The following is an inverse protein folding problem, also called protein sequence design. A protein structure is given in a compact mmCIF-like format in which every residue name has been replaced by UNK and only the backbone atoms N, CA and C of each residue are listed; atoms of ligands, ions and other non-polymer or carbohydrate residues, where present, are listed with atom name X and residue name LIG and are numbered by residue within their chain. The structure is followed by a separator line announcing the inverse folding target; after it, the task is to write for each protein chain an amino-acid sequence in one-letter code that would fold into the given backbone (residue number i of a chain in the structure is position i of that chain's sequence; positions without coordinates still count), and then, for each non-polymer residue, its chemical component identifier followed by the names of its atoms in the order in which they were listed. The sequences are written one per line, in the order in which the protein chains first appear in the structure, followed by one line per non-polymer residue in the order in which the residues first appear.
data_IF_055338088173
#
_entry.id   IF_055338088173
#
_cell.length_a   1.000
_cell.length_b   1.000
_cell.length_c   1.000
_cell.angle_alpha   90.00
_cell.angle_beta   90.00
_cell.angle_gamma   90.00
#
_symmetry.space_group_name_H-M   'P 1'
#
loop_
_entity.id
_entity.type
_entity.pdbx_description
1 polymer ?
#
# COMPACT_ATOMS: atom_id res chain seq x y z
N UNK A 1 11.83 18.46 1.34
CA UNK A 1 12.65 19.22 1.05
C UNK A 1 11.94 20.39 0.61
N UNK A 2 12.59 21.50 1.45
CA UNK A 2 12.22 22.89 0.61
C UNK A 2 13.38 23.91 -0.26
N UNK A 3 13.37 24.32 -1.38
CA UNK A 3 13.77 25.15 -1.90
C UNK A 3 13.55 26.88 -1.23
N UNK A 4 14.62 27.45 -0.85
CA UNK A 4 14.30 28.81 -0.37
C UNK A 4 14.72 29.67 -1.67
N UNK A 5 13.50 30.82 -1.68
CA UNK A 5 14.05 31.64 -2.55
C UNK A 5 15.31 32.30 -2.93
N UNK A 6 16.45 32.52 -1.37
CA UNK A 6 17.64 32.98 -1.61
C UNK A 6 18.85 31.98 -1.94
N UNK A 7 18.54 30.29 -1.38
CA UNK A 7 19.00 29.47 -1.37
C UNK A 7 18.90 28.29 -2.35
N UNK A 8 20.25 27.78 -2.87
CA UNK A 8 19.82 26.78 -3.85
C UNK A 8 20.20 24.98 -2.37
N UNK A 9 20.17 25.32 -1.35
CA UNK A 9 20.59 24.48 -0.37
C UNK A 9 19.59 23.91 -0.34
N UNK A 10 19.35 22.27 -0.46
CA UNK A 10 18.20 21.22 -0.23
C UNK A 10 18.79 21.20 1.32
N UNK A 11 17.43 20.42 2.07
CA UNK A 11 17.63 19.88 3.24
C UNK A 11 18.91 19.29 3.73
N UNK A 12 19.55 19.39 4.96
CA UNK A 12 20.82 18.58 4.84
C UNK A 12 20.11 17.21 4.98
N UNK A 13 19.89 16.87 5.97
CA UNK A 13 18.96 15.74 5.98
C UNK A 13 18.57 14.56 5.20
N UNK A 14 18.08 15.27 4.46
CA UNK A 14 17.47 14.30 3.28
C UNK A 14 18.33 13.67 2.99
N UNK A 15 19.84 13.83 1.93
CA UNK A 15 20.93 12.93 1.58
C UNK A 15 21.66 12.21 2.37
N UNK A 16 21.73 12.23 3.57
CA UNK A 16 22.07 11.10 4.86
C UNK A 16 20.98 9.99 4.82
N UNK A 17 19.81 10.16 4.93
CA UNK A 17 18.78 9.58 4.70
C UNK A 17 18.91 8.26 3.88
N UNK A 18 18.36 9.28 2.40
CA UNK A 18 18.35 8.08 1.07
C UNK A 18 19.71 7.31 1.30
N UNK A 19 21.00 8.03 1.19
CA UNK A 19 22.35 7.09 1.23
C UNK A 19 22.27 6.08 2.32
N UNK A 20 21.64 6.43 3.31
CA UNK A 20 21.31 5.42 4.37
C UNK A 20 20.34 3.84 3.91
N UNK A 21 18.97 4.26 3.33
CA UNK A 21 18.39 3.41 2.97
C UNK A 21 19.27 2.47 1.87
N UNK A 22 19.55 3.47 0.77
CA UNK A 22 20.30 2.41 0.09
C UNK A 22 21.15 1.14 0.04
N UNK A 23 22.35 2.11 1.04
CA UNK A 23 23.55 1.29 1.61
C UNK A 23 22.37 -0.17 2.37
N UNK A 24 21.16 -0.04 3.27
CA UNK A 24 20.74 -0.71 3.61
C UNK A 24 19.86 -1.76 2.89
N UNK A 25 20.00 -1.84 1.13
CA UNK A 25 18.61 -2.14 0.51
C UNK A 25 17.42 -2.16 0.54
N UNK A 26 17.45 -0.47 0.47
CA UNK A 26 15.89 0.09 1.44
C UNK A 26 15.64 0.60 0.21
N UNK A 27 14.37 0.42 -0.51
CA UNK A 27 14.16 1.14 -1.89
C UNK A 27 13.48 2.77 -1.34
N UNK A 28 14.32 3.66 -2.01
CA UNK A 28 13.23 4.86 -1.33
C UNK A 28 12.36 5.47 -2.79
N UNK A 29 11.24 5.85 -2.14
CA UNK A 29 10.15 6.70 -2.80
C UNK A 29 10.43 7.86 -2.40
N UNK A 30 10.69 9.21 -3.18
CA UNK A 30 10.87 10.33 -2.92
C UNK A 30 9.50 11.28 -3.41
N UNK A 31 8.74 12.40 -2.51
CA UNK A 31 7.54 12.73 -2.95
C UNK A 31 8.00 14.56 -3.33
N UNK A 32 7.57 14.67 -4.77
CA UNK A 32 7.79 15.85 -5.14
C UNK A 32 6.48 16.79 -4.46
N UNK A 33 6.45 17.46 -3.58
CA UNK A 33 5.66 18.77 -3.40
C UNK A 33 6.15 19.43 -1.99
N UNK A 34 5.68 20.37 -1.31
CA UNK A 34 4.81 21.43 -2.12
C UNK A 34 4.94 22.72 -2.16
N UNK A 35 3.90 23.40 -2.55
CA UNK A 35 4.76 24.69 -2.75
C UNK A 35 4.70 25.51 -1.68
N UNK A 36 6.45 26.38 -1.89
CA UNK A 36 6.70 27.24 -1.13
C UNK A 36 5.88 27.94 -0.64
N UNK A 37 5.72 28.86 0.37
CA UNK A 37 5.14 29.81 0.62
C UNK A 37 5.21 31.08 0.35
N UNK A 38 6.04 31.10 -0.43
CA UNK A 38 6.53 32.79 -1.13
C UNK A 38 6.06 32.57 -2.90
N UNK A 39 5.71 31.59 -2.89
CA UNK A 39 5.41 31.02 -4.34
C UNK A 39 4.05 30.60 -4.70
N UNK A 40 3.36 30.63 -2.93
CA UNK A 40 1.74 29.99 -3.34
C UNK A 40 0.76 30.80 -3.49
N UNK A 41 -0.12 30.16 -4.25
CA UNK A 41 -1.61 31.19 -5.43
C UNK A 41 -2.31 31.39 -3.88
N UNK A 42 -2.34 30.58 -2.79
CA UNK A 42 -3.25 31.15 -1.50
C UNK A 42 -2.32 31.43 -0.08
N UNK A 43 -1.97 32.77 -0.16
CA UNK A 43 -0.72 33.02 1.26
C UNK A 43 -0.94 31.97 2.59
N UNK A 44 0.12 31.68 2.76
CA UNK A 44 0.23 30.65 3.73
C UNK A 44 -0.07 28.69 3.61
N UNK A 45 -0.75 28.82 2.45
CA UNK A 45 -1.12 27.69 1.88
C UNK A 45 -0.33 26.94 1.23
N UNK A 46 0.54 25.80 1.71
CA UNK A 46 1.65 25.20 0.98
C UNK A 46 0.78 23.91 0.32
N UNK A 47 -0.38 23.64 -0.11
CA UNK A 47 -1.38 22.74 -0.34
C UNK A 47 -1.20 23.74 -1.81
N UNK A 48 -1.81 24.85 -2.05
CA UNK A 48 -2.11 25.88 -3.40
C UNK A 48 -0.99 25.68 -4.51
N UNK A 49 -1.60 25.69 -5.46
CA UNK A 49 -0.60 26.09 -6.68
C UNK A 49 0.16 27.10 -6.64
N UNK A 50 1.98 26.59 -7.09
CA UNK A 50 2.45 27.64 -7.40
C UNK A 50 2.00 28.82 -8.37
N UNK A 51 2.22 30.27 -7.74
CA UNK A 51 1.83 31.09 -9.01
C UNK A 51 2.84 31.25 -10.00
N UNK A 52 4.52 31.04 -9.47
CA UNK A 52 5.18 30.69 -10.78
C UNK A 52 5.70 29.51 -10.92
N UNK A 53 4.93 28.31 -11.98
CA UNK A 53 4.85 26.86 -12.40
C UNK A 53 6.15 26.39 -13.19
N UNK A 54 7.30 27.56 -13.38
CA UNK A 54 8.65 27.37 -13.76
C UNK A 54 9.65 27.51 -12.40
N UNK A 55 9.65 27.95 -11.30
CA UNK A 55 9.96 27.40 -10.32
C UNK A 55 9.91 25.97 -9.71
N UNK A 56 8.33 25.66 -10.43
CA UNK A 56 8.18 24.15 -10.10
C UNK A 56 8.71 23.29 -10.50
N UNK A 57 8.76 23.70 -12.25
CA UNK A 57 9.65 22.75 -12.76
C UNK A 57 11.20 23.04 -12.47
N UNK A 58 12.14 24.13 -11.86
CA UNK A 58 13.04 24.00 -11.48
C UNK A 58 13.23 23.16 -10.59
N UNK A 59 12.37 23.35 -9.59
CA UNK A 59 12.78 22.30 -8.55
C UNK A 59 12.73 20.52 -9.08
N UNK A 60 11.65 20.54 -9.66
CA UNK A 60 11.70 18.69 -9.91
C UNK A 60 12.58 18.30 -11.09
N UNK A 61 13.21 19.33 -12.00
CA UNK A 61 14.28 19.06 -12.53
C UNK A 61 15.66 18.84 -12.14
N UNK A 62 16.03 19.88 -10.59
CA UNK A 62 17.23 19.99 -9.90
C UNK A 62 16.94 18.63 -8.92
N UNK A 63 16.04 18.60 -8.19
CA UNK A 63 15.62 17.26 -7.09
C UNK A 63 15.70 15.77 -8.03
N UNK A 64 15.25 15.53 -9.32
CA UNK A 64 14.94 14.54 -10.00
C UNK A 64 16.54 14.02 -10.51
N UNK A 65 17.06 15.27 -10.86
CA UNK A 65 18.58 15.11 -11.57
C UNK A 65 19.48 14.86 -10.46
N UNK A 66 19.27 14.98 -9.07
CA UNK A 66 20.34 15.41 -7.79
C UNK A 66 20.22 13.60 -7.98
N UNK A 67 19.05 13.24 -7.39
CA UNK A 67 18.65 11.75 -6.44
C UNK A 67 18.42 10.67 -7.64
N UNK A 68 18.18 10.56 -8.78
CA UNK A 68 18.72 9.59 -10.14
C UNK A 68 19.69 9.12 -10.17
N UNK A 69 20.77 10.53 -9.93
CA UNK A 69 21.94 10.07 -9.88
C UNK A 69 22.51 9.29 -8.97
N UNK A 70 23.62 8.59 -9.19
CA UNK A 70 24.71 7.92 -8.18
C UNK A 70 25.26 9.08 -7.23
N UNK A 71 25.26 8.79 -5.91
CA UNK A 71 25.23 7.66 -5.10
C UNK A 71 23.67 7.11 -4.61
N UNK A 72 22.73 8.08 -5.16
CA UNK A 72 21.08 7.97 -4.44
C UNK A 72 20.67 6.76 -5.69
N UNK A 73 21.25 6.75 -6.68
CA UNK A 73 20.07 6.09 -7.86
C UNK A 73 18.35 6.15 -7.65
N UNK A 74 18.20 6.82 -7.04
CA UNK A 74 16.32 6.66 -6.96
C UNK A 74 15.83 6.66 -8.20
N UNK A 75 14.50 5.63 -8.55
CA UNK A 75 14.03 5.37 -9.79
C UNK A 75 12.50 5.87 -9.82
N UNK A 76 11.98 6.40 -8.69
CA UNK A 76 9.99 6.58 -8.26
C UNK A 76 10.71 7.63 -7.28
N UNK A 77 9.49 8.77 -8.32
CA UNK A 77 8.96 10.10 -7.61
C UNK A 77 7.61 9.95 -7.61
N UNK A 78 7.38 10.19 -6.59
CA UNK A 78 5.52 10.30 -6.45
C UNK A 78 5.46 12.29 -6.74
N UNK A 79 4.08 12.63 -7.72
CA UNK A 79 4.17 13.49 -7.55
C UNK A 79 3.20 14.41 -7.06
N UNK A 80 3.29 15.33 -5.75
CA UNK A 80 2.41 15.61 -5.13
C UNK A 80 1.77 14.56 -3.90
N UNK A 81 0.91 15.31 -2.92
CA UNK A 81 0.40 14.22 -2.44
C UNK A 81 -1.38 14.08 -2.13
N UNK A 82 -2.06 13.41 -2.59
CA UNK A 82 -4.17 13.74 -2.36
C UNK A 82 -4.19 15.07 -3.19
N UNK A 83 -3.69 15.19 -4.26
CA UNK A 83 -4.49 16.30 -4.90
C UNK A 83 -5.96 17.10 -4.94
N UNK A 84 -6.76 15.69 -5.25
CA UNK A 84 -8.43 15.80 -5.25
C UNK A 84 -9.16 15.36 -4.13
N UNK A 85 -8.37 14.87 -3.15
CA UNK A 85 -9.68 14.31 -2.47
C UNK A 85 -10.47 14.98 -1.55
N UNK A 86 -11.41 14.60 -0.11
CA UNK A 86 -12.40 15.38 0.28
C UNK A 86 -11.81 14.83 1.91
N UNK A 87 -12.05 15.87 2.77
CA UNK A 87 -11.73 15.10 4.33
C UNK A 87 -13.00 14.18 4.30
N UNK A 88 -12.89 13.49 5.61
CA UNK A 88 -13.90 12.62 5.86
C UNK A 88 -14.69 13.39 6.49
N UNK A 89 -15.91 12.91 6.23
CA UNK A 89 -17.54 13.90 5.79
C UNK A 89 -17.32 14.53 4.53
N UNK A 90 -16.68 14.29 3.60
CA UNK A 90 -17.25 14.56 2.64
C UNK A 90 -16.92 16.05 1.92
N UNK A 91 -16.30 17.08 3.22
CA UNK A 91 -16.21 18.43 3.08
C UNK A 91 -14.68 18.24 2.34
N UNK A 92 -14.08 19.32 1.36
CA UNK A 92 -12.68 19.80 0.97
C UNK A 92 -11.51 19.24 2.21
N UNK A 93 -10.60 19.11 1.70
CA UNK A 93 -9.28 19.47 2.62
C UNK A 93 -8.49 20.43 2.38
N UNK A 94 -7.85 21.29 3.18
CA UNK A 94 -6.95 21.86 2.95
C UNK A 94 -5.67 21.52 2.21
N UNK A 95 -5.61 20.17 2.49
CA UNK A 95 -4.38 19.71 2.10
C UNK A 95 -4.39 18.89 0.53
N UNK A 96 -5.60 19.45 0.07
CA UNK A 96 -6.00 18.87 -1.36
C UNK A 96 -5.76 20.02 -2.47
N UNK A 97 -5.25 19.88 -3.82
CA UNK A 97 -5.32 21.25 -4.88
C UNK A 97 -6.13 21.97 -4.91
N UNK A 98 -5.52 23.29 -4.58
CA UNK A 98 -6.11 24.70 -4.97
C UNK A 98 -5.37 25.48 -5.59
N UNK A 99 -5.80 25.05 -7.12
CA UNK A 99 -5.52 26.44 -8.19
C UNK A 99 -5.52 26.99 -8.03
N UNK A 100 -5.58 28.47 -9.28
CA UNK A 100 -5.95 29.33 -9.71
C UNK A 100 -7.36 29.68 -9.96
N UNK A 101 -7.90 28.48 -10.46
CA UNK A 101 -9.11 28.62 -11.11
C UNK A 101 -9.63 28.04 -9.84
N UNK A 102 -9.13 27.79 -8.78
CA UNK A 102 -9.96 26.97 -7.61
C UNK A 102 -11.06 28.13 -7.07
N UNK A 103 -12.23 27.51 -6.79
CA UNK A 103 -13.48 28.67 -6.53
C UNK A 103 -13.66 27.67 -5.28
N UNK A 104 -14.26 28.35 -4.16
CA UNK A 104 -14.85 27.78 -2.85
C UNK A 104 -16.32 26.82 -3.55
N UNK A 105 -16.82 27.32 -4.05
CA UNK A 105 -17.94 26.95 -4.74
C UNK A 105 -18.20 25.79 -5.60
N UNK A 106 -17.01 25.51 -6.09
CA UNK A 106 -16.87 24.36 -7.00
C UNK A 106 -15.85 23.51 -6.29
N UNK A 107 -15.09 23.52 -5.33
CA UNK A 107 -14.64 22.95 -3.99
C UNK A 107 -15.84 22.08 -3.43
N UNK A 108 -17.32 22.49 -3.07
CA UNK A 108 -18.05 21.56 -2.16
C UNK A 108 -19.31 20.85 -3.02
N UNK A 109 -19.50 21.55 -4.71
CA UNK A 109 -20.35 21.27 -5.33
C UNK A 109 -20.02 20.55 -6.70
N UNK A 110 -18.84 20.64 -7.57
CA UNK A 110 -18.84 20.00 -8.52
C UNK A 110 -17.21 18.51 -8.72
N UNK A 111 -16.82 18.66 -9.23
CA UNK A 111 -15.83 17.45 -9.81
C UNK A 111 -14.64 17.81 -9.93
N UNK A 112 -14.28 19.39 -9.95
CA UNK A 112 -12.86 20.13 -9.46
C UNK A 112 -12.61 20.20 -11.14
N UNK A 113 -13.18 20.17 -11.52
CA UNK A 113 -12.92 20.28 -13.62
C UNK A 113 -11.60 21.32 -13.64
N UNK A 114 -11.72 22.87 -13.15
CA UNK A 114 -10.55 23.51 -13.18
C UNK A 114 -9.39 23.26 -12.29
N UNK A 115 -9.91 22.75 -10.98
CA UNK A 115 -8.74 22.18 -9.95
C UNK A 115 -7.91 21.19 -10.97
N UNK A 116 -8.59 19.71 -11.66
CA UNK A 116 -7.95 18.76 -12.38
C UNK A 116 -7.37 19.81 -13.68
N UNK A 117 -7.38 20.25 -14.24
CA UNK A 117 -7.09 21.20 -15.40
C UNK A 117 -5.76 22.05 -14.70
N UNK A 118 -5.99 22.60 -13.63
CA UNK A 118 -4.74 23.29 -13.52
C UNK A 118 -3.32 22.10 -12.90
N UNK A 119 -3.48 21.71 -12.00
CA UNK A 119 -3.20 20.51 -11.67
C UNK A 119 -2.36 19.21 -12.56
N UNK A 120 -3.25 19.28 -13.67
CA UNK A 120 -2.88 18.14 -14.48
C UNK A 120 -1.70 19.30 -16.12
N UNK A 121 -2.36 20.13 -16.10
CA UNK A 121 -1.31 21.13 -16.94
C UNK A 121 -0.25 21.54 -16.33
N UNK A 122 -0.12 22.08 -15.14
CA UNK A 122 0.62 22.80 -14.36
C UNK A 122 1.53 22.24 -13.46
N UNK A 123 1.27 21.37 -12.96
CA UNK A 123 1.79 20.12 -11.71
C UNK A 123 2.23 18.70 -12.23
N UNK A 124 1.13 18.00 -12.95
CA UNK A 124 1.95 16.72 -12.81
C UNK A 124 2.63 16.91 -14.44
N UNK A 125 1.42 16.91 -15.56
CA UNK A 125 2.59 16.16 -16.99
C UNK A 125 3.75 16.84 -16.90
N UNK A 126 3.77 18.35 -16.68
CA UNK A 126 5.29 18.94 -16.65
C UNK A 126 6.47 17.98 -15.82
N UNK A 127 6.00 17.59 -15.02
CA UNK A 127 6.86 17.29 -13.77
C UNK A 127 7.05 15.96 -14.09
N UNK A 128 6.05 15.16 -14.58
CA UNK A 128 6.20 13.88 -15.39
C UNK A 128 7.14 13.60 -16.15
N UNK A 129 7.41 14.54 -17.21
CA UNK A 129 8.21 14.43 -18.48
C UNK A 129 9.19 15.18 -17.86
N UNK A 130 9.83 15.93 -16.55
CA UNK A 130 10.92 15.82 -16.51
C UNK A 130 11.68 14.87 -15.78
N UNK A 131 10.69 13.74 -14.89
CA UNK A 131 11.24 12.78 -14.33
C UNK A 131 11.74 11.90 -15.30
N UNK A 132 10.86 11.56 -16.31
CA UNK A 132 11.18 10.72 -17.45
C UNK A 132 12.19 11.09 -18.29
N UNK A 133 13.11 11.97 -18.41
CA UNK A 133 14.07 12.83 -18.79
C UNK A 133 15.15 11.72 -18.20
N UNK A 134 15.36 11.67 -17.24
CA UNK A 134 16.17 10.51 -16.20
C UNK A 134 15.70 9.69 -15.87
N UNK A 135 15.41 9.43 -16.59
CA UNK A 135 14.73 7.13 -17.22
C UNK A 135 14.27 6.96 -15.57
N UNK A 136 13.57 8.18 -14.92
CA UNK A 136 12.63 7.44 -13.39
C UNK A 136 11.46 6.71 -13.99
N UNK A 137 10.54 6.74 -12.62
CA UNK A 137 9.11 6.43 -12.85
C UNK A 137 8.60 7.16 -12.09
N UNK A 138 7.32 7.51 -12.97
CA UNK A 138 6.23 8.44 -12.15
C UNK A 138 5.34 7.84 -11.44
N UNK A 139 5.28 7.62 -10.10
CA UNK A 139 4.00 7.16 -9.06
C UNK A 139 3.12 8.80 -9.09
N UNK A 140 1.76 7.94 -9.62
CA UNK A 140 0.79 8.97 -8.87
C UNK A 140 0.31 9.47 -7.61
N UNK A 141 -0.03 11.04 -7.67
CA UNK A 141 0.61 11.22 -5.98
C UNK A 141 -0.46 11.36 -4.80
N UNK A 142 -0.74 10.13 -4.75
CA UNK A 142 -1.67 9.10 -3.42
C UNK A 142 -3.36 9.26 -3.89
N UNK A 143 -4.01 8.61 -3.60
CA UNK A 143 -5.08 9.10 -3.60
C UNK A 143 -6.03 8.48 -2.60
N UNK A 144 -6.76 9.21 -1.47
CA UNK A 144 -7.46 8.66 -0.49
C UNK A 144 -8.70 7.97 -0.85
N UNK A 145 -9.35 7.32 -0.78
CA UNK A 145 -10.14 6.53 -0.49
C UNK A 145 -11.60 7.38 -0.91
N UNK A 146 -11.57 8.57 -0.08
CA UNK A 146 -12.80 9.63 -0.24
C UNK A 146 -12.97 9.97 -1.81
N UNK A 147 -14.10 8.97 -2.04
CA UNK A 147 -14.39 9.41 -3.52
C UNK A 147 -14.54 7.83 -4.46
N UNK A 148 -13.68 7.19 -4.12
CA UNK A 148 -14.11 6.01 -4.59
C UNK A 148 -13.63 5.94 -5.85
N UNK A 149 -13.59 4.89 -6.75
CA UNK A 149 -13.06 4.44 -7.72
C UNK A 149 -13.51 5.33 -9.03
N UNK A 150 -14.63 6.12 -8.55
CA UNK A 150 -15.04 7.05 -9.69
C UNK A 150 -14.03 8.45 -9.73
N UNK A 151 -13.61 8.77 -8.47
CA UNK A 151 -12.22 9.66 -8.57
C UNK A 151 -11.07 9.41 -9.50
N UNK A 152 -10.57 8.24 -8.98
CA UNK A 152 -9.56 7.42 -10.11
C UNK A 152 -9.86 7.34 -11.34
N UNK A 153 -10.82 7.39 -11.96
CA UNK A 153 -11.36 7.27 -13.26
C UNK A 153 -11.33 8.59 -13.74
N UNK A 154 -12.24 9.52 -12.86
CA UNK A 154 -12.00 10.87 -13.50
C UNK A 154 -10.80 11.77 -13.86
N UNK A 155 -9.84 11.01 -12.66
CA UNK A 155 -8.68 12.11 -12.68
C UNK A 155 -7.69 11.45 -13.73
N UNK A 156 -7.87 10.36 -13.44
CA UNK A 156 -6.73 8.98 -14.33
C UNK A 156 -6.98 9.20 -16.35
N UNK A 157 -8.48 9.60 -16.55
CA UNK A 157 -9.23 9.70 -17.53
C UNK A 157 -8.66 11.24 -17.81
N UNK A 158 -9.03 12.00 -17.27
CA UNK A 158 -8.78 13.64 -17.79
C UNK A 158 -7.68 13.72 -18.92
N UNK A 159 -8.86 14.45 -19.66
CA UNK A 159 -7.45 14.96 -20.65
C UNK A 159 -7.53 16.15 -20.99
N UNK A 160 -6.38 16.75 -21.07
CA UNK A 160 -6.02 18.45 -20.67
C UNK A 160 -6.37 18.74 -22.31
N UNK A 161 -7.88 20.20 -22.29
CA UNK A 161 -7.44 20.70 -23.47
C UNK A 161 -6.61 21.38 -23.93
N UNK A 162 -5.80 22.02 -23.67
CA UNK A 162 -4.71 22.57 -23.93
C UNK A 162 -3.69 21.36 -24.38
N UNK A 163 -3.26 20.54 -23.45
CA UNK A 163 -1.91 19.81 -24.08
C UNK A 163 -2.03 18.99 -24.69
N UNK A 164 -3.86 18.95 -24.91
CA UNK A 164 -4.23 17.86 -25.64
C UNK A 164 -3.78 16.14 -25.28
N UNK A 165 -3.22 15.70 -23.78
CA UNK A 165 -2.35 14.66 -23.23
C UNK A 165 -3.73 14.22 -22.26
N UNK A 166 -3.49 13.06 -21.91
CA UNK A 166 -4.52 12.17 -21.06
C UNK A 166 -3.53 12.06 -19.79
N UNK A 167 -3.83 12.34 -18.28
CA UNK A 167 -3.33 12.39 -17.17
C UNK A 167 -2.58 10.82 -16.73
N UNK A 168 -3.35 9.45 -17.51
CA UNK A 168 -2.63 8.45 -17.57
C UNK A 168 -1.60 8.14 -17.90
N UNK A 169 -0.96 8.66 -19.55
CA UNK A 169 -0.54 8.27 -20.28
C UNK A 169 0.81 8.84 -19.20
N UNK A 170 1.29 9.77 -18.48
CA UNK A 170 1.77 10.19 -17.41
C UNK A 170 2.11 9.62 -16.22
N UNK A 171 1.64 8.32 -16.25
CA UNK A 171 1.46 7.82 -14.79
C UNK A 171 2.01 6.23 -15.16
N UNK A 172 3.02 5.45 -14.50
CA UNK A 172 4.10 4.67 -14.71
C UNK A 172 3.13 3.95 -13.65
N UNK A 173 3.06 4.27 -12.34
CA UNK A 173 2.31 3.65 -11.14
C UNK A 173 1.50 4.47 -10.45
N UNK A 174 0.00 3.51 -10.40
CA UNK A 174 -0.78 4.12 -9.48
C UNK A 174 -0.54 3.73 -8.04
N UNK A 175 -0.78 4.67 -7.39
CA UNK A 175 -0.72 5.24 -5.95
C UNK A 175 -2.07 5.22 -6.03
N UNK A 176 -2.20 4.63 -4.59
CA UNK A 176 -3.29 4.57 -3.87
C UNK A 176 -3.42 4.76 -1.97
N UNK A 177 -4.58 5.25 -1.44
CA UNK A 177 -4.22 5.52 -0.30
C UNK A 177 -5.71 4.76 0.71
N UNK A 178 -5.55 4.06 1.89
CA UNK A 178 -6.42 3.47 1.78
C UNK A 178 -7.40 3.11 0.97
N UNK A 179 -7.61 2.36 0.30
CA UNK A 179 -8.11 1.67 -0.68
C UNK A 179 -8.41 0.26 -0.55
N UNK A 180 -9.43 -0.33 -0.36
CA UNK A 180 -9.98 -1.54 -0.09
C UNK A 180 -8.85 -2.22 -1.47
N UNK A 181 -8.35 -3.57 -0.87
CA UNK A 181 -7.93 -4.57 -1.71
C UNK A 181 -8.84 -4.80 -2.76
N UNK A 182 -9.97 -4.92 -2.74
CA UNK A 182 -10.87 -5.77 -3.71
C UNK A 182 -11.07 -4.23 -4.91
N UNK A 183 -10.96 -3.40 -4.62
CA UNK A 183 -10.73 -1.81 -5.47
C UNK A 183 -9.83 -2.16 -6.44
N UNK A 184 -8.56 -2.24 -5.96
CA UNK A 184 -7.57 -2.63 -6.74
C UNK A 184 -7.27 -3.25 -7.71
N UNK A 185 -8.37 -4.39 -7.42
CA UNK A 185 -8.37 -5.42 -9.13
C UNK A 185 -9.09 -5.13 -10.14
N UNK A 186 -9.87 -3.58 -9.82
CA UNK A 186 -11.30 -3.01 -10.45
C UNK A 186 -9.38 -2.65 -11.52
N UNK A 187 -8.55 -1.22 -10.45
CA UNK A 187 -7.95 -0.44 -11.25
C UNK A 187 -6.73 -1.16 -11.54
N UNK A 188 -6.46 -2.71 -11.44
CA UNK A 188 -5.43 -2.98 -12.62
C UNK A 188 -5.97 -3.53 -13.40
N UNK A 189 -7.34 -4.14 -13.64
CA UNK A 189 -7.79 -4.70 -14.72
C UNK A 189 -7.83 -3.68 -15.92
N UNK A 190 -8.72 -2.30 -15.56
CA UNK A 190 -8.47 -1.27 -16.66
C UNK A 190 -7.34 -0.84 -17.24
N UNK A 191 -6.25 -0.45 -16.17
CA UNK A 191 -4.96 0.41 -15.95
C UNK A 191 -3.59 -0.14 -16.18
N UNK A 192 -3.41 -1.08 -15.29
CA UNK A 192 -2.32 -1.97 -15.60
C UNK A 192 -2.65 -2.98 -16.66
N UNK A 193 -3.16 -4.14 -16.62
CA UNK A 193 -3.54 -5.21 -17.51
C UNK A 193 -3.84 -4.59 -18.86
N UNK A 194 -4.77 -3.98 -18.82
CA UNK A 194 -5.37 -3.67 -20.14
C UNK A 194 -4.97 -2.17 -20.63
N UNK A 195 -3.98 -1.67 -19.77
CA UNK A 195 -3.90 0.05 -20.16
C UNK A 195 -1.92 0.27 -19.42
N UNK A 196 -1.60 1.35 -19.67
CA UNK A 196 -0.20 2.17 -19.90
C UNK A 196 0.41 1.85 -18.37
N UNK A 197 -0.21 1.83 -17.36
CA UNK A 197 0.37 1.56 -15.97
C UNK A 197 1.40 0.54 -15.86
N UNK A 198 2.45 0.52 -14.99
CA UNK A 198 3.19 -0.47 -14.82
C UNK A 198 2.64 -1.65 -13.21
N UNK A 199 2.06 -0.92 -12.35
CA UNK A 199 1.44 -1.79 -11.54
C UNK A 199 0.71 -0.52 -10.03
N UNK A 200 -0.05 -1.06 -9.49
CA UNK A 200 -0.61 -0.52 -8.02
C UNK A 200 0.14 -0.30 -7.07
N UNK A 201 0.72 0.62 -6.35
CA UNK A 201 1.01 0.95 -5.12
C UNK A 201 0.29 1.33 -3.89
N UNK A 202 0.16 0.92 -2.78
CA UNK A 202 -0.52 1.62 -1.49
C UNK A 202 0.98 2.08 -0.78
N UNK A 203 0.92 3.59 -0.94
CA UNK A 203 1.73 3.83 -0.07
C UNK A 203 1.50 5.07 0.98
N UNK A 204 0.35 5.00 1.04
CA UNK A 204 -0.03 5.46 2.79
C UNK A 204 -1.33 4.17 3.10
N UNK A 205 -1.11 3.78 4.59
CA UNK A 205 -1.90 2.51 5.08
C UNK A 205 -1.30 2.61 6.32
N UNK A 206 -2.28 3.52 7.27
CA UNK A 206 -1.88 3.02 8.76
C UNK A 206 -3.27 2.60 9.80
N UNK A 207 -2.63 2.42 10.33
CA UNK A 207 -4.17 2.53 11.81
C UNK A 207 -5.29 3.22 12.21
N UNK A 208 -5.65 3.41 11.55
CA UNK A 208 -6.80 4.42 11.66
C UNK A 208 -7.65 4.13 12.98
N UNK A 209 -7.63 2.74 13.11
CA UNK A 209 -8.79 2.11 14.26
C UNK A 209 -7.24 1.55 15.25
N UNK A 210 -6.87 2.05 16.02
CA UNK A 210 -6.11 2.24 17.28
C UNK A 210 -6.17 0.56 17.79
N UNK A 211 -7.47 0.32 17.96
CA UNK A 211 -8.35 -0.82 19.03
C UNK A 211 -8.36 -1.86 17.91
N UNK A 212 -8.24 -2.02 16.48
CA UNK A 212 -8.46 -3.42 15.93
C UNK A 212 -6.59 -3.39 15.72
N UNK A 213 -6.33 -4.65 16.27
CA UNK A 213 -4.71 -4.65 16.22
C UNK A 213 -4.48 -5.64 14.86
N UNK A 214 -5.38 -6.13 14.50
CA UNK A 214 -5.72 -7.31 13.17
C UNK A 214 -6.07 -5.83 11.75
N UNK A 215 -5.79 -5.17 11.65
CA UNK A 215 -6.27 -4.32 10.71
C UNK A 215 -4.94 -3.93 9.67
N UNK A 216 -3.96 -3.86 10.26
CA UNK A 216 -2.56 -3.66 9.15
C UNK A 216 -2.05 -5.29 8.73
N UNK A 217 -2.23 -6.22 9.60
CA UNK A 217 -1.84 -7.61 9.28
C UNK A 217 -2.68 -8.01 8.01
N UNK A 218 -3.82 -7.78 8.83
CA UNK A 218 -5.22 -8.37 7.37
C UNK A 218 -4.66 -7.61 6.16
N UNK A 219 -4.52 -6.08 6.40
CA UNK A 219 -4.20 -5.37 5.05
C UNK A 219 -3.12 -5.63 4.66
N UNK A 220 -1.93 -6.02 4.98
CA UNK A 220 -0.55 -6.23 4.81
C UNK A 220 -0.70 -8.05 3.66
N UNK A 221 -1.57 -9.00 4.32
CA UNK A 221 -1.72 -10.30 4.18
C UNK A 221 -2.33 -10.05 2.90
N UNK A 222 -3.27 -9.82 2.79
CA UNK A 222 -4.81 -9.69 1.53
C UNK A 222 -4.16 -8.67 -0.08
N UNK A 223 -3.35 -7.94 0.92
CA UNK A 223 -2.46 -6.98 -0.35
C UNK A 223 -1.47 -7.82 -0.94
N UNK A 224 -0.75 -8.65 -0.33
CA UNK A 224 0.12 -9.77 -1.13
C UNK A 224 0.03 -10.75 -1.79
N UNK A 225 -1.20 -11.60 -1.15
CA UNK A 225 -2.01 -12.50 -1.70
C UNK A 225 -2.56 -11.79 -3.25
N UNK A 226 -3.27 -11.04 -3.29
CA UNK A 226 -3.82 -10.30 -4.19
C UNK A 226 -3.11 -9.86 -5.44
N UNK A 227 -1.60 -9.28 -5.16
CA UNK A 227 -0.53 -9.27 -5.94
C UNK A 227 0.37 -10.31 -6.63
N UNK A 228 0.34 -11.11 -5.26
CA UNK A 228 1.25 -12.55 -5.60
C UNK A 228 0.08 -13.45 -7.22
N UNK A 229 -1.49 -12.95 -6.62
CA UNK A 229 -1.93 -13.50 -7.58
C UNK A 229 -2.21 -12.67 -9.09
N UNK A 230 -1.27 -12.16 -9.56
CA UNK A 230 -1.57 -11.25 -10.93
C UNK A 230 -0.72 -11.75 -11.98
N UNK A 231 -0.47 -11.32 -12.85
CA UNK A 231 -0.10 -11.75 -13.96
C UNK A 231 1.73 -11.14 -13.83
N UNK A 232 2.33 -11.99 -14.33
CA UNK A 232 3.73 -11.23 -13.66
C UNK A 232 4.56 -11.58 -15.09
N UNK A 233 4.15 -11.50 -16.41
CA UNK A 233 4.49 -12.21 -17.77
C UNK A 233 5.45 -10.86 -18.50
N UNK A 234 4.95 -9.90 -17.95
CA UNK A 234 5.49 -8.51 -18.28
C UNK A 234 6.79 -8.12 -16.78
N UNK A 235 8.19 -8.05 -16.82
CA UNK A 235 9.17 -7.48 -15.91
C UNK A 235 9.12 -6.41 -15.55
N UNK A 236 8.65 -5.60 -16.71
CA UNK A 236 8.33 -3.77 -16.98
C UNK A 236 6.94 -3.64 -16.08
N UNK A 237 6.20 -4.50 -16.05
CA UNK A 237 4.78 -4.36 -15.38
C UNK A 237 4.72 -4.85 -14.09
N UNK A 238 3.34 -4.70 -13.03
CA UNK A 238 2.94 -5.21 -12.21
C UNK A 238 3.99 -5.02 -10.90
N UNK A 239 4.61 -4.09 -10.68
CA UNK A 239 5.55 -4.04 -9.54
C UNK A 239 4.51 -3.38 -8.71
N UNK A 240 4.23 -4.19 -7.68
CA UNK A 240 3.07 -3.41 -6.55
C UNK A 240 3.97 -3.27 -4.84
N UNK A 241 4.00 -2.63 -4.33
CA UNK A 241 4.23 -1.80 -3.36
C UNK A 241 3.33 -1.56 -2.07
N UNK A 242 3.85 -1.56 -1.14
CA UNK A 242 3.31 -1.20 0.22
C UNK A 242 3.87 -0.96 1.55
N UNK A 243 3.23 0.78 1.69
CA UNK A 243 4.33 1.80 2.88
C UNK A 243 3.40 1.58 4.10
N UNK A 244 3.68 1.91 5.41
CA UNK A 244 2.96 2.12 6.42
C UNK A 244 3.39 3.18 6.43
N UNK A 245 2.08 4.18 7.11
CA UNK A 245 2.31 5.62 7.31
C UNK A 245 2.38 6.07 8.66
N UNK A 246 3.80 6.15 9.21
CA UNK A 246 4.33 6.31 10.66
C UNK A 246 4.04 7.80 10.92
N UNK A 247 3.03 8.77 10.74
CA UNK A 247 3.13 10.14 10.69
C UNK A 247 3.01 10.76 12.38
N UNK A 248 1.61 10.13 12.73
CA UNK A 248 1.66 10.69 14.36
C UNK A 248 1.05 9.41 15.14
N UNK A 249 0.81 9.47 16.53
CA UNK A 249 -0.27 8.88 17.22
C UNK A 249 -1.54 9.20 16.79
N UNK A 250 -2.71 8.07 16.49
CA UNK A 250 -2.19 6.64 16.65
C UNK A 250 -1.61 5.65 15.73
N UNK A 251 -1.34 6.16 14.43
CA UNK A 251 -1.01 5.36 13.71
C UNK A 251 0.62 4.97 13.60
N UNK A 252 1.56 5.40 14.70
CA UNK A 252 2.60 4.83 14.76
C UNK A 252 2.66 3.29 15.39
N UNK A 253 4.13 2.63 15.20
CA UNK A 253 4.44 1.51 14.94
C UNK A 253 4.22 0.97 16.56
N UNK A 254 5.67 2.09 17.14
CA UNK A 254 6.31 1.95 18.04
C UNK A 254 5.92 2.44 19.38
N UNK A 255 6.20 2.82 20.75
CA UNK A 255 6.06 3.73 21.55
C UNK A 255 7.27 4.65 21.60
N UNK A 256 6.83 6.29 21.63
CA UNK A 256 8.16 7.14 21.83
C UNK A 256 8.43 6.40 23.19
N UNK A 257 10.19 6.82 23.11
CA UNK A 257 10.76 6.67 24.69
C UNK A 257 12.16 6.11 24.31
N UNK A 258 13.22 6.47 25.21
CA UNK A 258 14.66 6.13 25.20
C UNK A 258 14.78 4.88 26.40
N UNK A 259 15.92 4.32 25.88
CA UNK A 259 16.94 4.03 25.00
C UNK A 259 16.70 3.70 23.79
N UNK A 260 14.99 2.72 24.16
CA UNK A 260 15.03 1.85 22.68
C UNK A 260 13.57 2.03 23.01
N UNK A 261 13.03 2.11 21.62
CA UNK A 261 11.65 2.44 20.92
C UNK A 261 10.92 0.68 21.06
N UNK A 262 10.16 0.72 22.02
CA UNK A 262 9.35 -0.53 21.94
C UNK A 262 8.02 -0.28 21.14
N UNK A 263 7.44 -1.89 20.28
CA UNK A 263 6.87 -1.71 19.71
C UNK A 263 5.29 -1.79 20.30
N UNK A 264 4.50 -1.01 19.81
CA UNK A 264 3.23 -0.83 20.12
C UNK A 264 2.40 -2.72 19.72
N UNK A 265 0.99 -2.50 20.30
CA UNK A 265 -0.03 -4.06 19.55
C UNK A 265 0.11 -4.49 18.16
N UNK A 266 -0.03 -2.86 16.98
CA UNK A 266 -0.01 -3.00 15.90
C UNK A 266 1.68 -3.17 15.05
N UNK A 267 2.44 -2.37 15.60
CA UNK A 267 3.73 -3.12 15.67
C UNK A 267 4.07 -4.41 15.60
N UNK A 268 3.84 -5.28 17.09
CA UNK A 268 4.25 -6.46 17.05
C UNK A 268 3.10 -7.44 16.07
N UNK A 269 1.92 -7.50 16.19
CA UNK A 269 1.32 -7.84 14.85
C UNK A 269 1.83 -8.13 13.20
N UNK A 270 2.60 -6.75 12.82
CA UNK A 270 3.55 -6.95 11.95
C UNK A 270 4.40 -7.33 12.18
N UNK A 271 4.97 -7.44 12.99
CA UNK A 271 6.15 -7.96 13.27
C UNK A 271 5.94 -10.07 13.24
N UNK A 272 4.49 -10.48 13.88
CA UNK A 272 3.86 -11.98 13.56
C UNK A 272 3.77 -12.29 12.14
N UNK A 273 3.39 -11.47 11.55
CA UNK A 273 3.26 -11.51 10.02
C UNK A 273 4.59 -11.55 9.22
N UNK A 274 5.30 -10.53 9.80
CA UNK A 274 6.99 -10.67 9.12
C UNK A 274 7.54 -12.10 9.28
N UNK A 275 7.51 -12.55 10.71
CA UNK A 275 8.15 -13.78 10.99
C UNK A 275 7.52 -14.79 10.33
N UNK A 276 5.98 -14.76 10.43
CA UNK A 276 5.18 -16.14 9.63
C UNK A 276 5.09 -16.41 8.22
N UNK A 277 4.80 -14.93 7.53
CA UNK A 277 4.68 -14.89 6.17
C UNK A 277 5.82 -14.33 5.18
N UNK A 278 7.16 -14.22 6.25
CA UNK A 278 7.97 -13.10 5.28
C UNK A 278 9.06 -14.35 4.93
N UNK A 279 9.74 -13.32 3.64
CA UNK A 279 10.68 -13.79 3.01
C UNK A 279 10.13 -13.96 1.53
N UNK A 280 10.52 -14.88 0.91
CA UNK A 280 10.48 -14.89 -0.67
C UNK A 280 8.72 -15.69 -0.49
N UNK A 281 7.97 -15.06 -1.59
CA UNK A 281 6.38 -15.38 -1.38
C UNK A 281 5.96 -15.37 -2.61
N UNK A 282 5.18 -16.76 -3.15
CA UNK A 282 4.59 -16.88 -4.02
C UNK A 282 3.15 -16.88 -3.54
N UNK A 283 2.09 -16.85 -4.88
CA UNK A 283 1.20 -17.09 -5.01
C UNK A 283 0.25 -18.69 -4.57
N UNK A 284 -0.23 -18.97 -4.11
CA UNK A 284 -1.33 -20.34 -3.98
C UNK A 284 -2.82 -20.31 -4.30
N UNK A 285 -2.77 -20.88 -5.39
CA UNK A 285 -3.67 -20.78 -6.28
C UNK A 285 -4.84 -22.23 -6.31
N UNK A 286 -4.61 -23.07 -5.22
CA UNK A 286 -5.55 -23.87 -5.03
C UNK A 286 -6.78 -23.78 -4.44
N UNK A 287 -7.55 -24.45 -4.55
CA UNK A 287 -8.97 -24.04 -3.63
C UNK A 287 -8.52 -24.41 -2.46
N UNK A 288 -9.13 -23.10 -1.56
CA UNK A 288 -9.61 -23.57 -0.16
C UNK A 288 -11.40 -23.44 -0.13
N UNK A 289 -12.09 -24.58 0.61
CA UNK A 289 -13.09 -24.39 1.33
C UNK A 289 -13.30 -24.29 3.12
N UNK A 290 -13.58 -23.16 3.16
CA UNK A 290 -13.82 -22.81 4.51
C UNK A 290 -14.91 -23.22 5.10
N UNK A 291 -14.94 -23.57 6.64
CA UNK A 291 -16.05 -23.91 7.45
C UNK A 291 -17.15 -22.81 7.58
N UNK A 292 -18.29 -22.60 8.10
CA UNK A 292 -19.27 -21.93 8.16
C UNK A 292 -18.73 -20.86 9.32
N UNK A 293 -18.50 -19.22 8.99
CA UNK A 293 -18.13 -18.31 10.00
C UNK A 293 -16.46 -18.28 9.56
N UNK A 294 -15.71 -18.88 8.98
CA UNK A 294 -14.63 -19.24 8.67
C UNK A 294 -14.05 -18.31 6.98
N UNK A 295 -13.51 -17.78 7.49
CA UNK A 295 -12.57 -16.53 6.27
C UNK A 295 -11.04 -16.90 6.04
N UNK A 296 -10.34 -17.19 5.11
CA UNK A 296 -9.04 -17.45 4.78
C UNK A 296 -8.63 -16.98 4.18
N UNK A 297 -7.66 -16.57 3.42
CA UNK A 297 -6.66 -16.05 2.38
C UNK A 297 -5.50 -17.22 2.20
N UNK A 298 -4.38 -17.21 1.39
CA UNK A 298 -3.38 -18.03 1.65
C UNK A 298 -2.67 -18.02 0.45
N UNK A 299 -1.26 -17.69 1.00
CA UNK A 299 0.27 -17.66 0.37
C UNK A 299 1.58 -18.99 0.75
N UNK A 300 1.92 -18.87 -0.65
CA UNK A 300 3.46 -19.44 0.02
C UNK A 300 4.48 -18.84 0.32
N UNK A 301 5.46 -19.25 1.97
CA UNK A 301 6.14 -18.60 2.22
C UNK A 301 7.07 -19.45 2.24
N UNK A 302 8.28 -19.49 1.24
CA UNK A 302 9.74 -20.42 1.43
C UNK A 302 8.55 -21.69 0.88
N UNK A 303 9.19 -22.56 1.73
CA UNK A 303 8.23 -24.13 1.75
C UNK A 303 7.06 -23.83 2.26
N UNK A 304 6.68 -23.21 2.62
CA UNK A 304 5.35 -23.29 3.68
C UNK A 304 3.93 -22.72 3.20
N UNK A 305 2.63 -23.47 3.73
CA UNK A 305 1.93 -22.86 2.95
C UNK A 305 1.31 -21.91 4.52
N UNK A 306 0.99 -20.81 3.95
CA UNK A 306 0.69 -19.86 5.44
C UNK A 306 -1.32 -19.30 5.46
N UNK A 307 -1.59 -19.60 5.63
CA UNK A 307 -3.63 -19.36 5.54
C UNK A 307 -3.78 -17.79 6.81
N UNK A 308 -3.70 -16.70 5.71
CA UNK A 308 -4.04 -16.03 7.15
C UNK A 308 -5.65 -15.90 7.37
N UNK A 309 -6.20 -16.40 8.81
CA UNK A 309 -7.67 -16.79 9.22
C UNK A 309 -8.28 -16.26 10.21
N UNK A 310 -9.85 -16.21 9.74
CA UNK A 310 -10.29 -14.66 10.46
C UNK A 310 -11.60 -15.53 10.75
N UNK A 311 -11.99 -16.32 12.02
CA UNK A 311 -13.05 -16.78 13.05
C UNK A 311 -13.68 -16.40 14.08
N UNK A 312 -14.97 -17.09 14.69
CA UNK A 312 -15.29 -17.09 15.61
C UNK A 312 -14.46 -18.23 16.98
N UNK A 313 -14.42 -17.92 17.92
CA UNK A 313 -13.98 -19.01 18.85
C UNK A 313 -14.96 -20.62 18.56
N UNK A 314 -14.23 -21.31 19.33
CA UNK A 314 -14.10 -22.74 18.76
C UNK A 314 -13.43 -23.29 18.22
N UNK A 315 -13.86 -24.96 17.51
CA UNK A 315 -13.56 -25.64 16.83
C UNK A 315 -14.18 -25.37 15.54
N UNK A 316 -12.83 -25.02 14.68
CA UNK A 316 -13.13 -24.15 12.78
C UNK A 316 -12.56 -25.63 11.98
N UNK A 317 -12.72 -25.37 10.59
CA UNK A 317 -12.14 -26.54 9.85
C UNK A 317 -12.23 -25.64 8.30
N UNK A 318 -10.98 -25.96 7.55
CA UNK A 318 -10.36 -25.76 6.15
C UNK A 318 -10.15 -26.91 5.70
N UNK A 319 -10.68 -27.18 4.06
CA UNK A 319 -10.53 -27.95 3.35
C UNK A 319 -9.56 -27.40 2.26
N UNK A 320 -8.65 -27.96 2.16
CA UNK A 320 -7.41 -27.58 1.28
C UNK A 320 -7.11 -28.76 -0.32
N UNK A 321 -7.83 -28.58 -1.60
CA UNK A 321 -7.14 -28.85 -2.87
C UNK A 321 -5.81 -29.03 -3.42
N UNK A 322 -5.61 -29.81 -4.26
CA UNK A 322 -4.66 -29.95 -4.67
C UNK A 322 -3.40 -30.23 -3.87
N UNK A 323 -3.54 -30.61 -2.79
CA UNK A 323 -1.90 -31.50 -1.86
C UNK A 323 -1.94 -32.65 -1.47
N UNK A 324 -2.18 -33.71 -2.82
CA UNK A 324 -2.62 -35.00 -2.24
C UNK A 324 -0.95 -35.49 -2.70
N UNK A 325 -0.19 -35.77 -3.35
CA UNK A 325 1.04 -35.41 -2.61
C UNK A 325 2.01 -35.91 -1.84
N UNK A 326 1.12 -35.29 -0.71
CA UNK A 326 1.32 -34.59 0.81
C UNK A 326 0.89 -35.93 1.90
N UNK A 327 0.03 -36.58 1.08
CA UNK A 327 -0.80 -37.56 2.09
C UNK A 327 0.03 -38.57 2.54
N UNK A 328 1.15 -39.27 2.14
CA UNK A 328 2.06 -39.95 2.38
C UNK A 328 2.97 -39.92 3.53
N UNK A 329 3.05 -38.52 3.89
CA UNK A 329 4.15 -37.57 4.80
C UNK A 329 3.15 -37.27 5.91
N UNK A 330 4.00 -37.59 6.95
CA UNK A 330 3.77 -36.22 7.83
C UNK A 330 3.86 -34.93 8.16
N UNK A 331 2.34 -34.57 8.13
CA UNK A 331 1.90 -32.99 7.89
C UNK A 331 1.95 -32.52 9.67
N UNK A 332 2.91 -31.48 9.78
CA UNK A 332 2.89 -30.58 10.85
C UNK A 332 2.26 -29.12 10.07
N UNK A 333 1.09 -28.65 11.10
CA UNK A 333 0.55 -27.39 11.02
C UNK A 333 0.12 -27.14 12.34
N UNK A 334 0.79 -25.59 12.43
CA UNK A 334 0.48 -24.54 13.07
C UNK A 334 -0.45 -23.56 13.46
N UNK A 335 -0.96 -23.25 14.64
CA UNK A 335 -1.90 -22.17 14.40
C UNK A 335 -1.42 -20.77 15.73
N UNK A 336 -1.02 -20.00 14.85
CA UNK A 336 -0.35 -18.75 15.31
C UNK A 336 -1.13 -17.73 15.15
N UNK A 337 -1.47 -17.13 16.92
CA UNK A 337 -2.26 -15.70 17.04
C UNK A 337 -1.49 -14.77 16.19
N UNK A 338 -2.19 -13.65 15.85
CA UNK A 338 -1.94 -12.85 15.00
C UNK A 338 -1.40 -11.59 15.64
N UNK A 339 -1.23 -11.09 16.79
CA UNK A 339 -1.43 -10.61 17.65
C UNK A 339 0.11 -10.98 18.52
N UNK A 340 -0.22 -11.81 18.87
CA UNK A 340 1.04 -12.05 19.96
C UNK A 340 1.95 -13.10 19.91
N UNK A 341 1.91 -13.66 18.34
CA UNK A 341 2.43 -14.48 18.04
C UNK A 341 2.55 -16.39 18.70
N UNK A 342 2.13 -16.09 19.56
CA UNK A 342 2.00 -17.37 20.28
C UNK A 342 1.40 -18.77 19.40
N UNK A 343 2.16 -19.71 19.18
CA UNK A 343 1.56 -21.19 18.75
C UNK A 343 0.61 -21.94 19.57
N UNK A 344 -0.83 -22.38 19.46
CA UNK A 344 -1.73 -23.06 20.04
C UNK A 344 -1.03 -24.51 20.60
N UNK A 345 -1.46 -24.72 21.67
CA UNK A 345 -0.72 -26.13 22.42
C UNK A 345 -0.58 -27.26 20.55
N UNK A 346 -0.16 -28.59 21.20
CA UNK A 346 0.02 -29.34 20.02
C UNK A 346 -1.64 -30.02 20.48
N UNK A 347 -1.90 -30.75 19.40
CA UNK A 347 -3.15 -30.80 19.86
C UNK A 347 -4.48 -30.56 19.30
N UNK A 348 -4.27 -28.69 19.13
CA UNK A 348 -5.08 -27.70 18.78
C UNK A 348 -5.56 -27.45 17.31
N UNK A 349 -4.44 -28.36 16.30
CA UNK A 349 -4.61 -28.59 14.93
C UNK A 349 -4.44 -30.05 14.31
N UNK A 350 -5.60 -30.53 13.89
CA UNK A 350 -5.66 -31.65 13.49
C UNK A 350 -5.80 -31.74 12.07
N UNK A 351 -4.84 -32.28 11.46
CA UNK A 351 -4.82 -32.67 9.98
C UNK A 351 -4.93 -33.93 9.72
N UNK A 352 -6.35 -34.36 8.62
CA UNK A 352 -6.77 -35.57 8.02
C UNK A 352 -6.81 -35.24 6.36
N UNK A 353 -7.31 -36.60 5.97
CA UNK A 353 -7.51 -36.35 4.54
C UNK A 353 -9.19 -37.34 4.13
N UNK A 354 -10.14 -36.31 3.67
CA UNK A 354 -11.03 -36.79 2.65
C UNK A 354 -11.06 -37.03 1.75
N UNK A 355 -11.17 -37.79 0.28
CA UNK A 355 -11.03 -37.58 -0.84
C UNK A 355 -9.25 -37.55 -1.09
N UNK A 356 -9.33 -36.43 -1.84
CA UNK A 356 -8.33 -35.07 -2.81
C UNK A 356 -7.93 -34.70 -1.69
N UNK A 357 -9.09 -34.09 -0.33
CA UNK A 357 -9.00 -32.54 0.21
C UNK A 357 -7.66 -32.99 1.30
N UNK A 358 -7.33 -32.22 1.91
CA UNK A 358 -6.74 -31.85 2.79
C UNK A 358 -7.44 -31.61 4.15
N UNK A 359 -7.52 -31.74 5.39
CA UNK A 359 -8.91 -31.19 6.39
C UNK A 359 -8.15 -30.95 7.90
N UNK A 360 -8.56 -29.19 8.07
CA UNK A 360 -7.51 -28.72 8.89
C UNK A 360 -8.46 -28.70 10.05
N UNK A 361 -8.10 -29.07 10.81
CA UNK A 361 -9.13 -29.23 12.12
C UNK A 361 -8.19 -28.59 13.30
N UNK A 362 -9.22 -26.96 13.39
CA UNK A 362 -8.33 -26.39 14.43
C UNK A 362 -9.12 -25.66 15.70
N UNK A 363 -8.50 -24.94 16.82
CA UNK A 363 -9.49 -24.69 17.57
C UNK A 363 -9.16 -23.56 18.38
N UNK A 364 -9.89 -22.35 17.53
CA UNK A 364 -9.85 -20.97 18.02
C UNK A 364 -10.26 -20.46 19.29
N UNK A 365 -9.37 -19.73 20.19
CA UNK A 365 -9.42 -19.48 21.92
C UNK A 365 -10.50 -18.69 21.92
N UNK A 366 -10.98 -19.08 22.86
CA UNK A 366 -12.61 -18.17 23.28
C UNK A 366 -12.24 -16.54 23.60
N UNK A 367 -11.24 -16.36 23.68
CA UNK A 367 -10.90 -14.75 24.08
C UNK A 367 -10.53 -14.28 22.38
N UNK A 368 -11.01 -12.99 22.21
CA UNK A 368 -10.44 -12.32 20.93
C UNK A 368 -9.19 -11.44 20.95
N UNK A 369 -8.63 -11.91 20.09
CA UNK A 369 -7.15 -10.79 20.06
C UNK A 369 -7.23 -9.13 19.44
N UNK A 370 -8.50 -8.99 19.47
CA UNK A 370 -8.99 -7.83 18.65
C UNK A 370 -10.30 -7.31 19.31
N UNK A 371 -10.45 -6.15 19.94
CA UNK A 371 -11.68 -5.96 21.21
C UNK A 371 -13.10 -5.65 20.22
N UNK A 372 -12.82 -5.00 19.21
CA UNK A 372 -14.18 -3.87 18.35
C UNK A 372 -14.58 -4.84 17.12
N UNK A 373 -14.56 -6.36 17.26
CA UNK A 373 -14.94 -6.56 16.01
C UNK A 373 -16.16 -7.15 16.35
N UNK A 374 -17.72 -6.95 15.65
CA UNK A 374 -18.67 -7.30 15.62
C UNK A 374 -18.96 -8.12 14.34
N UNK A 375 -19.61 -9.38 14.60
CA UNK A 375 -19.55 -10.05 15.81
C UNK A 375 -17.68 -10.44 15.73
N UNK A 376 -17.62 -10.60 17.25
CA UNK A 376 -16.17 -10.58 17.34
C UNK A 376 -15.61 -11.83 16.86
N UNK A 377 -13.93 -11.99 16.14
CA UNK A 377 -13.47 -12.34 15.38
C UNK A 377 -11.95 -12.38 15.56
N UNK A 378 -11.42 -13.67 15.98
CA UNK A 378 -10.17 -14.12 15.93
C UNK A 378 -9.38 -14.52 14.45
N UNK A 379 -8.08 -13.30 14.61
CA UNK A 379 -7.38 -13.48 13.33
C UNK A 379 -5.99 -14.21 13.55
N UNK A 380 -5.88 -15.09 13.22
CA UNK A 380 -4.63 -16.13 13.15
C UNK A 380 -3.97 -16.47 12.03
N UNK A 381 -2.61 -17.08 11.81
CA UNK A 381 -2.56 -17.72 11.06
C UNK A 381 -1.97 -19.38 11.21
N UNK A 382 -2.43 -19.78 9.76
CA UNK A 382 -2.65 -21.33 10.35
C UNK A 382 -1.56 -21.94 9.07
N UNK A 383 -0.47 -22.11 9.72
CA UNK A 383 0.93 -22.33 9.02
C UNK A 383 0.92 -23.95 8.62
N UNK A 384 0.76 -24.41 7.40
CA UNK A 384 1.39 -25.76 6.86
C UNK A 384 2.65 -26.01 6.32
N UNK A 385 3.65 -26.89 6.94
CA UNK A 385 5.08 -26.91 6.97
C UNK A 385 4.90 -27.81 5.79
N UNK A 386 6.58 -27.54 4.57
CA UNK A 386 7.29 -28.01 4.42
C UNK A 386 6.24 -28.49 2.80
N UNK A 387 5.05 -27.83 2.34
CA UNK A 387 3.96 -28.48 1.21
C UNK A 387 4.85 -28.52 -0.12
N UNK A 388 5.49 -27.30 -0.37
CA UNK A 388 6.97 -27.44 -1.63
C UNK A 388 7.68 -28.38 -1.77
N UNK A 389 8.29 -28.90 -0.52
CA UNK A 389 9.20 -30.34 -0.71
C UNK A 389 8.44 -31.92 -1.53
N UNK A 390 8.67 -31.87 -2.33
CA UNK A 390 8.37 -32.76 -3.35
C UNK A 390 6.84 -33.26 -4.37
N UNK A 391 6.80 -31.65 -4.67
CA UNK A 391 6.15 -30.67 -6.13
C UNK A 391 6.82 -30.91 -6.83
N UNK A 392 7.67 -31.16 -7.43
CA UNK A 392 8.45 -31.01 -9.09
C UNK A 392 7.75 -31.84 -10.26
#
# INVERSE_FOLDING_TARGET
MRIDKTSSAFDSDLPSELLRNERSGIGSLLMLGYTPRWNASVPGDSNSAPVDVDVWKQYVDAVVRKYSAPPYNLRYFQIWNEAAGKLSGGLPQSAFWHGPNFSQDEKLSKPYERAMQDYVERIHIPAARIIRRYHAYVVYGGWPDQGGLDNFHRWLEYRSPVLKERMLDWVDYIDTHYLPVSDMETLYQQYVKNGPARGIWQTEIGNEYMKDPHYLPRYFFDFAVWALGRDWDDPNKYLSMIYHWDGYEPFRLTHPGPPERTYNVSGRSLIVLRQTAGGHLASFSKPLQCGPGVAASALLSGNDLVMQVSSSAGWQNIAIGGLQALRSRPIQADFIDAVSGEASPAGNVAVSWDNDLMNLRFKVPEHMNGADNNPPRHLAYLVVRRVTQGVT
#
